data_IF_391552787451
#
_entry.id   IF_391552787451
#
_cell.length_a   1.000
_cell.length_b   1.000
_cell.length_c   1.000
_cell.angle_alpha   90.00
_cell.angle_beta   90.00
_cell.angle_gamma   90.00
#
_symmetry.space_group_name_H-M   'P 1'
#
loop_
_entity.id
_entity.type
_entity.pdbx_description
1 polymer ?
#
# COMPACT_ATOMS: atom_id res chain seq x y z
N UNK A 1 18.95 -8.20 -0.85
CA UNK A 1 18.35 -6.63 0.02
C UNK A 1 19.23 -6.54 1.00
N UNK A 2 19.89 -5.77 1.44
CA UNK A 2 20.57 -5.31 2.35
C UNK A 2 19.77 -5.54 4.16
N UNK A 3 20.94 -6.33 4.96
CA UNK A 3 20.86 -6.65 6.07
C UNK A 3 20.12 -5.35 7.13
N UNK A 4 20.38 -4.47 6.70
CA UNK A 4 19.64 -3.11 7.72
C UNK A 4 18.49 -2.89 7.37
N UNK A 5 18.11 -2.89 5.93
CA UNK A 5 16.47 -2.63 5.54
C UNK A 5 15.69 -3.75 6.20
N UNK A 6 16.12 -5.33 5.58
CA UNK A 6 15.37 -6.11 6.27
C UNK A 6 14.91 -5.98 7.99
N UNK A 7 15.77 -5.17 8.77
CA UNK A 7 15.80 -5.24 10.11
C UNK A 7 15.06 -4.11 10.13
N UNK A 8 14.92 -2.92 9.63
CA UNK A 8 14.25 -1.88 9.75
C UNK A 8 13.10 -2.69 8.90
N UNK A 9 12.46 -3.09 7.86
CA UNK A 9 11.60 -3.38 7.52
C UNK A 9 10.27 -4.31 8.57
N UNK A 10 11.80 -5.35 9.45
CA UNK A 10 10.82 -6.18 10.16
C UNK A 10 10.52 -5.46 12.07
N UNK A 11 11.36 -4.71 12.00
CA UNK A 11 11.02 -3.62 12.94
C UNK A 11 9.79 -3.10 12.60
N UNK A 12 9.65 -2.26 11.49
CA UNK A 12 8.28 -1.64 11.14
C UNK A 12 7.07 -2.41 11.52
N UNK A 13 7.33 -3.86 10.43
CA UNK A 13 5.90 -4.71 10.51
C UNK A 13 5.25 -4.97 12.32
N UNK A 14 6.52 -5.13 13.22
CA UNK A 14 5.98 -5.33 14.63
C UNK A 14 5.61 -4.12 15.07
N UNK A 15 6.25 -2.80 15.05
CA UNK A 15 5.29 -1.38 15.17
C UNK A 15 3.73 -1.09 14.77
N UNK A 16 3.69 -1.80 13.62
CA UNK A 16 2.30 -1.97 12.47
C UNK A 16 1.04 -2.94 13.58
N UNK A 17 1.90 -4.63 13.74
CA UNK A 17 1.75 -5.43 14.56
C UNK A 17 0.86 -4.60 16.18
N UNK A 18 1.62 -4.83 16.97
CA UNK A 18 1.62 -4.14 18.14
C UNK A 18 0.58 -2.59 18.14
N UNK A 19 0.52 -1.99 17.39
CA UNK A 19 -0.69 -0.61 17.33
C UNK A 19 -2.09 -0.75 17.08
N UNK A 20 -2.04 -2.33 16.19
CA UNK A 20 -3.50 -2.36 15.64
C UNK A 20 -3.96 -3.53 16.86
N UNK A 21 -3.03 -4.33 17.60
CA UNK A 21 -3.82 -4.89 18.66
C UNK A 21 -3.77 -4.29 19.89
N UNK A 22 -2.99 -3.08 20.20
CA UNK A 22 -3.28 -2.17 21.63
C UNK A 22 -2.96 -0.88 21.63
N UNK A 23 -2.36 -0.41 20.36
CA UNK A 23 -2.21 0.78 20.34
C UNK A 23 -3.58 1.99 19.21
N UNK A 24 -2.93 3.36 19.26
CA UNK A 24 -3.71 4.20 18.70
C UNK A 24 -4.35 3.59 17.29
N UNK A 25 -3.87 2.44 16.61
CA UNK A 25 -4.58 1.65 15.27
C UNK A 25 -5.91 0.73 16.15
N UNK A 26 -6.11 0.37 17.29
CA UNK A 26 -6.24 -0.62 17.59
C UNK A 26 -8.07 -0.31 16.99
N UNK A 27 -8.33 1.04 17.22
CA UNK A 27 -10.06 1.32 17.15
C UNK A 27 -10.07 2.06 15.40
N UNK A 28 -8.88 1.78 14.41
CA UNK A 28 -8.36 2.23 13.39
C UNK A 28 -9.03 1.18 12.81
N UNK A 29 -10.35 0.79 12.54
CA UNK A 29 -11.04 -0.09 11.07
C UNK A 29 -9.66 -0.12 9.95
N UNK A 30 -9.53 -1.48 9.36
CA UNK A 30 -8.65 -2.02 8.20
C UNK A 30 -9.90 -2.33 7.25
N UNK A 31 -10.10 -1.19 6.43
CA UNK A 31 -11.47 -0.70 5.54
C UNK A 31 -11.24 -2.00 4.59
N UNK A 32 -10.00 -2.80 3.82
CA UNK A 32 -9.72 -3.54 2.77
C UNK A 32 -10.24 -4.85 3.88
N UNK A 33 -10.85 -5.57 2.89
CA UNK A 33 -11.22 -6.83 3.69
C UNK A 33 -11.37 -7.71 2.26
N UNK A 34 -10.87 -8.65 2.23
CA UNK A 34 -10.55 -9.70 1.21
C UNK A 34 -11.91 -11.02 0.93
N UNK A 35 -11.75 -11.33 -0.01
CA UNK A 35 -12.88 -12.26 -0.52
C UNK A 35 -13.20 -13.41 0.75
N UNK A 36 -12.79 -13.22 1.35
CA UNK A 36 -12.27 -14.49 2.97
C UNK A 36 -12.79 -13.79 3.84
N UNK A 37 -12.55 -12.67 3.72
CA UNK A 37 -13.16 -11.90 5.00
C UNK A 37 -11.52 -11.48 6.18
N UNK A 38 -10.61 -11.84 5.48
CA UNK A 38 -9.61 -11.19 5.89
C UNK A 38 -8.86 -10.07 5.81
N UNK A 39 -8.12 -9.22 6.65
CA UNK A 39 -7.70 -7.83 6.58
C UNK A 39 -6.62 -8.05 6.29
N UNK A 40 -6.07 -7.90 4.77
CA UNK A 40 -4.41 -7.97 4.46
C UNK A 40 -4.12 -7.10 4.94
N UNK A 41 -2.28 -7.12 5.51
CA UNK A 41 -1.71 -5.86 6.10
C UNK A 41 -0.14 -6.08 5.20
N UNK A 42 -0.13 -4.75 4.71
CA UNK A 42 1.62 -4.88 4.08
C UNK A 42 2.24 -3.96 4.48
N UNK A 43 3.51 -4.02 4.97
CA UNK A 43 4.16 -2.74 5.38
C UNK A 43 4.99 -2.55 4.41
N UNK A 44 5.99 -0.95 3.99
CA UNK A 44 6.93 -0.83 3.18
C UNK A 44 7.65 0.37 4.03
N UNK A 45 8.60 0.67 3.62
CA UNK A 45 9.20 1.47 3.77
C UNK A 45 9.61 2.53 2.66
N UNK A 46 9.45 3.88 2.68
CA UNK A 46 9.64 4.86 2.17
C UNK A 46 10.96 4.71 0.41
N UNK A 47 11.81 4.51 1.41
CA UNK A 47 13.04 4.60 0.41
C UNK A 47 13.09 3.08 -0.61
N UNK A 48 12.27 2.17 0.05
CA UNK A 48 12.39 1.29 -1.00
C UNK A 48 12.12 1.37 -2.45
N UNK A 49 12.36 0.06 -3.33
CA UNK A 49 11.33 0.37 -4.82
C UNK A 49 9.91 -0.08 -4.91
N UNK A 50 9.62 0.13 -5.16
CA UNK A 50 7.91 0.07 -5.85
C UNK A 50 7.53 -0.95 -6.22
N UNK A 51 8.61 -1.21 -6.95
CA UNK A 51 8.32 -2.83 -7.60
C UNK A 51 8.38 -3.85 -6.29
N UNK A 52 9.03 -3.64 -5.46
CA UNK A 52 9.15 -4.60 -4.71
C UNK A 52 7.95 -4.91 -3.21
N UNK A 53 7.41 -3.48 -3.17
CA UNK A 53 6.03 -3.09 -2.81
C UNK A 53 4.49 -3.85 -3.46
N UNK A 54 4.58 -3.60 -4.53
CA UNK A 54 3.39 -4.53 -5.90
C UNK A 54 3.98 -5.77 -5.76
N UNK A 55 4.83 -6.42 -5.56
CA UNK A 55 5.23 -8.10 -6.01
C UNK A 55 4.60 -8.24 -4.62
N UNK A 56 4.56 -7.53 -3.32
CA UNK A 56 4.04 -7.89 -1.80
C UNK A 56 1.98 -7.74 -2.05
N UNK A 57 2.20 -6.52 -2.88
CA UNK A 57 0.83 -6.55 -2.69
C UNK A 57 0.21 -7.69 -3.74
N UNK A 58 0.45 -8.07 -4.93
CA UNK A 58 0.67 -9.11 -5.15
C UNK A 58 -0.03 -10.63 -5.04
N UNK A 59 0.77 -10.87 -3.59
CA UNK A 59 1.07 -11.96 -2.94
C UNK A 59 -0.12 -12.03 -2.49
N UNK A 60 -0.98 -10.55 -1.94
CA UNK A 60 -1.93 -10.79 -1.22
C UNK A 60 -3.59 -11.10 -2.13
N UNK A 61 -3.38 -11.38 -3.14
CA UNK A 61 -4.34 -11.06 -4.33
C UNK A 61 -5.18 -9.90 -4.74
N UNK A 62 -4.11 -8.28 -4.21
CA UNK A 62 -4.75 -7.37 -4.77
C UNK A 62 -5.30 -6.36 -3.89
N UNK A 63 -5.74 -7.12 -2.88
CA UNK A 63 -6.45 -6.37 -1.87
C UNK A 63 -5.44 -6.52 -0.39
N UNK A 64 -4.89 -5.00 -0.17
CA UNK A 64 -4.28 -4.98 1.45
C UNK A 64 -4.91 -3.77 1.94
N UNK A 65 -4.41 -3.58 3.48
CA UNK A 65 -3.89 -2.04 3.97
C UNK A 65 -2.81 -2.27 4.10
N UNK A 66 -2.34 -1.29 3.18
CA UNK A 66 -0.68 -1.03 3.42
C UNK A 66 -0.07 0.09 3.96
N UNK A 67 0.88 -0.13 4.91
CA UNK A 67 1.58 1.12 5.76
C UNK A 67 3.00 1.88 5.35
N UNK A 68 3.19 2.51 4.83
CA UNK A 68 4.33 2.97 4.40
C UNK A 68 5.02 4.28 5.41
N UNK A 69 5.92 3.78 5.60
CA UNK A 69 6.55 4.74 6.69
C UNK A 69 8.03 5.23 5.93
N UNK A 70 7.96 6.71 5.48
CA UNK A 70 8.52 7.40 5.47
C UNK A 70 10.03 7.94 6.05
N UNK A 71 10.80 9.43 5.18
CA UNK A 71 11.99 8.99 6.19
C UNK A 71 11.63 9.97 7.30
N UNK A 72 10.87 10.87 7.61
CA UNK A 72 10.23 11.88 8.92
C UNK A 72 9.96 10.73 9.94
N UNK A 73 9.58 9.49 9.78
CA UNK A 73 9.09 8.44 10.80
C UNK A 73 7.46 8.53 10.22
N UNK A 74 6.37 8.92 9.52
CA UNK A 74 5.35 9.84 8.95
C UNK A 74 5.04 7.88 8.38
N UNK A 75 3.90 7.81 8.75
CA UNK A 75 3.13 6.56 8.50
C UNK A 75 2.02 6.71 7.56
N UNK A 76 2.16 6.69 6.47
CA UNK A 76 0.98 6.89 5.57
C UNK A 76 0.25 5.89 5.21
N UNK A 77 -1.12 5.58 5.23
CA UNK A 77 -1.81 3.99 5.07
C UNK A 77 -2.67 4.37 3.83
N UNK A 78 -2.59 2.92 2.84
CA UNK A 78 -3.15 3.12 1.93
C UNK A 78 -4.22 2.13 2.02
N UNK A 79 -5.18 2.05 1.06
CA UNK A 79 -5.82 0.98 0.61
C UNK A 79 -5.70 0.63 -0.94
N UNK A 80 -5.74 -0.71 -1.28
CA UNK A 80 -5.26 -1.56 -2.20
C UNK A 80 -6.66 -2.80 -1.89
N UNK A 81 -7.86 -2.18 -3.51
CA UNK A 81 -8.36 -3.10 -3.79
C UNK A 81 -8.61 -3.58 -4.92
N UNK A 82 -9.07 -4.69 -5.01
CA UNK A 82 -9.21 -5.17 -6.45
C UNK A 82 -10.15 -4.90 -7.19
N UNK A 83 -10.29 -4.12 -8.24
CA UNK A 83 -10.80 -3.18 -9.16
C UNK A 83 -12.25 -3.99 -9.58
N UNK A 84 -12.43 -5.67 -9.06
CA UNK A 84 -13.44 -6.41 -9.44
C UNK A 84 -14.64 -6.48 -8.64
N UNK A 85 -14.32 -5.55 -6.99
CA UNK A 85 -14.87 -4.98 -6.29
C UNK A 85 -15.35 -3.35 -6.32
N UNK A 86 -14.78 -2.94 -7.27
CA UNK A 86 -15.07 -1.38 -7.45
C UNK A 86 -16.23 -0.68 -7.79
N UNK A 87 -16.89 -0.26 -7.54
CA UNK A 87 -18.25 0.31 -7.79
C UNK A 87 -17.96 1.10 -8.86
N UNK A 88 -16.74 2.05 -8.72
CA UNK A 88 -16.82 2.72 -9.80
C UNK A 88 -15.11 2.27 -10.49
N UNK A 89 -15.22 1.67 -11.23
CA UNK A 89 -14.04 0.90 -11.50
C UNK A 89 -13.58 1.98 -12.96
N UNK A 90 -14.55 2.66 -13.45
CA UNK A 90 -14.18 3.57 -14.73
C UNK A 90 -13.97 4.86 -14.34
N UNK A 91 -13.46 5.60 -13.27
CA UNK A 91 -13.14 6.57 -12.93
C UNK A 91 -12.02 7.07 -11.91
N UNK A 92 -10.84 5.70 -11.94
CA UNK A 92 -9.83 5.66 -11.52
C UNK A 92 -8.58 6.37 -12.52
N UNK A 93 -8.22 6.77 -12.60
CA UNK A 93 -7.18 7.30 -13.67
C UNK A 93 -5.60 5.65 -13.24
N UNK A 94 -5.54 5.22 -14.63
CA UNK A 94 -4.42 4.13 -14.53
C UNK A 94 -3.01 4.40 -14.62
N UNK A 95 -2.51 3.35 -14.26
CA UNK A 95 -0.57 3.79 -13.78
C UNK A 95 0.01 3.23 -15.37
N UNK A 96 -0.78 3.76 -16.13
CA UNK A 96 -0.11 3.15 -17.76
C UNK A 96 0.27 4.77 -18.74
N UNK A 97 -0.05 5.99 -18.36
CA UNK A 97 0.82 6.85 -18.95
C UNK A 97 2.07 7.47 -18.56
N UNK A 98 2.73 8.46 -19.34
CA UNK A 98 3.94 8.44 -19.32
C UNK A 98 4.33 9.45 -18.24
N UNK A 99 3.08 10.15 -17.14
CA UNK A 99 3.80 11.20 -16.03
C UNK A 99 4.14 10.12 -14.56
N UNK A 100 3.67 8.32 -15.20
CA UNK A 100 3.45 7.71 -13.77
C UNK A 100 4.96 7.40 -13.03
N UNK A 101 5.14 7.01 -11.76
CA UNK A 101 6.61 6.64 -11.11
C UNK A 101 6.54 5.35 -11.74
N UNK A 102 7.61 5.17 -12.36
CA UNK A 102 8.68 3.74 -13.01
C UNK A 102 8.32 2.99 -11.51
N UNK A 103 8.75 1.50 -12.47
CA UNK A 103 9.00 0.50 -10.82
C UNK A 103 10.44 0.79 -10.27
N UNK A 104 11.32 1.77 -10.52
CA UNK A 104 12.29 1.67 -9.98
C UNK A 104 12.17 2.66 -9.18
N UNK A 105 11.01 3.47 -9.41
CA UNK A 105 10.88 4.82 -8.25
C UNK A 105 11.01 3.97 -6.78
N UNK A 106 11.25 4.97 -5.90
CA UNK A 106 10.53 4.65 -4.58
C UNK A 106 9.16 4.55 -4.02
N UNK A 107 8.91 3.69 -3.06
CA UNK A 107 7.58 4.61 -2.46
C UNK A 107 6.84 5.45 -2.47
N UNK A 108 7.53 6.32 -1.67
CA UNK A 108 7.47 7.41 -1.17
C UNK A 108 7.08 8.29 -2.70
N UNK A 109 7.77 8.25 -3.65
CA UNK A 109 7.37 9.06 -4.92
C UNK A 109 6.07 8.51 -5.14
N UNK A 110 5.80 7.46 -5.16
CA UNK A 110 4.54 6.70 -5.38
C UNK A 110 3.64 7.36 -4.32
N UNK A 111 3.67 7.48 -2.89
CA UNK A 111 2.56 7.94 -2.34
C UNK A 111 2.55 9.13 -2.47
N UNK A 112 3.44 10.18 -2.58
CA UNK A 112 3.10 11.48 -3.28
C UNK A 112 2.25 11.74 -4.49
N UNK A 113 2.96 10.81 -5.31
CA UNK A 113 1.91 10.40 -6.65
C UNK A 113 0.35 10.16 -6.32
N UNK A 114 0.55 9.33 -5.54
CA UNK A 114 -1.18 9.03 -5.05
C UNK A 114 -2.01 10.28 -4.85
N UNK A 115 -1.28 10.85 -3.67
CA UNK A 115 -1.85 12.45 -2.93
C UNK A 115 -2.62 13.32 -4.04
N UNK A 116 -1.58 13.27 -5.23
CA UNK A 116 -1.98 14.17 -5.87
C UNK A 116 -3.66 13.54 -7.07
N UNK A 117 -3.76 12.01 -7.22
CA UNK A 117 -4.66 11.70 -7.56
C UNK A 117 -5.96 11.44 -6.91
N UNK A 118 -6.90 12.30 -7.13
CA UNK A 118 -8.41 12.51 -5.84
C UNK A 118 -9.00 11.28 -6.34
N UNK A 119 -8.99 10.15 -7.67
CA UNK A 119 -9.89 9.12 -7.67
C UNK A 119 -8.85 7.80 -7.77
N UNK A 120 -7.29 8.13 -6.79
CA UNK A 120 -6.83 7.05 -6.84
C UNK A 120 -6.39 6.24 -7.86
N UNK A 121 -5.87 5.03 -8.06
CA UNK A 121 -4.47 4.59 -9.26
C UNK A 121 -4.90 3.31 -9.33
N UNK A 122 -5.06 2.75 -10.91
CA UNK A 122 -5.31 1.25 -10.98
C UNK A 122 -3.39 1.28 -11.05
N UNK A 123 -3.03 -0.11 -10.51
CA UNK A 123 -1.53 -0.69 -9.93
C UNK A 123 -1.89 -1.46 -11.28
N UNK A 124 -0.94 -1.71 -12.52
CA UNK A 124 -0.22 -3.28 -12.68
C UNK A 124 0.53 -3.80 -12.12
N UNK A 125 -0.02 -5.18 -11.68
CA UNK A 125 0.86 -6.05 -11.16
C UNK A 125 1.00 -6.99 -12.50
N UNK A 126 2.06 -8.16 -11.80
CA UNK A 126 2.69 -8.83 -12.57
C UNK A 126 2.09 -10.08 -12.91
N UNK A 127 0.83 -10.35 -12.25
CA UNK A 127 0.40 -11.89 -12.91
C UNK A 127 -0.95 -11.30 -13.54
N UNK A 128 -1.12 -11.95 -14.72
CA UNK A 128 -2.18 -11.75 -15.69
C UNK A 128 -3.45 -12.23 -15.46
N UNK A 129 -3.86 -13.25 -14.03
CA UNK A 129 -4.51 -12.96 -13.65
C UNK A 129 -5.21 -12.47 -12.50
N UNK A 130 -4.48 -11.47 -11.96
CA UNK A 130 -5.27 -10.67 -11.19
C UNK A 130 -5.84 -9.35 -11.64
N UNK A 131 -7.11 -9.15 -11.54
CA UNK A 131 -7.70 -7.50 -12.20
C UNK A 131 -6.91 -6.56 -11.53
N UNK A 132 -6.17 -5.44 -12.62
CA UNK A 132 -5.28 -4.16 -11.93
C UNK A 132 -5.86 -3.49 -10.75
N UNK A 133 -5.39 -3.59 -8.78
CA UNK A 133 -6.29 -3.22 -7.70
C UNK A 133 -5.41 -1.24 -8.10
N UNK A 134 -6.74 -0.62 -7.28
CA UNK A 134 -6.91 0.30 -7.26
C UNK A 134 -6.22 0.54 -6.15
N UNK A 135 -5.02 1.87 -5.45
CA UNK A 135 -5.01 2.23 -4.77
C UNK A 135 -5.05 3.36 -4.34
N UNK A 136 -5.78 3.92 -3.15
CA UNK A 136 -5.94 5.25 -2.71
C UNK A 136 -5.35 5.29 -1.20
N UNK A 137 -4.61 7.05 -0.86
CA UNK A 137 -4.17 7.55 0.25
C UNK A 137 -5.31 7.10 1.42
N UNK A 138 -5.32 6.71 2.57
CA UNK A 138 -6.67 6.51 2.90
C UNK A 138 -5.81 7.51 4.50
N UNK A 139 -5.18 8.01 5.06
CA UNK A 139 -4.99 9.25 6.21
C UNK A 139 -3.23 8.90 6.30
N UNK A 140 -2.98 10.08 6.88
CA UNK A 140 -1.52 9.91 7.63
C UNK A 140 -1.64 9.00 9.09
N UNK A 141 -1.01 8.39 9.47
CA UNK A 141 -1.14 7.35 10.69
C UNK A 141 0.49 8.15 11.94
N UNK A 142 -0.52 8.28 13.16
CA UNK A 142 0.94 8.23 14.17
C UNK A 142 1.02 6.75 14.57
N UNK A 143 2.19 6.67 15.06
CA UNK A 143 2.24 5.59 15.75
C UNK A 143 3.11 6.63 17.15
N UNK A 144 2.51 5.66 18.74
CA UNK A 144 3.03 6.30 19.55
C UNK A 144 4.46 6.16 20.18
#
# INVERSE_FOLDING_TARGET
>A
MDDTTSERLRSFRKEVDLSLVFGPLADVGLPVVDDHGQRMVVVALGDERLGVLLRRIAQTGGNANVFVKGADDEVVRLSVINDSCALDSNSADDMTGDARPSLQATVAVFVDYLRTQRSGVRIPLDSHDVPMPRATVVDDVQFA
#
